data_IF_428136169628
#
_entry.id   IF_428136169628
#
_cell.length_a   1.000
_cell.length_b   1.000
_cell.length_c   1.000
_cell.angle_alpha   90.00
_cell.angle_beta   90.00
_cell.angle_gamma   90.00
#
_symmetry.space_group_name_H-M   'P 1'
#
loop_
_entity.id
_entity.type
_entity.pdbx_description
1 polymer ?
#
# COMPACT_ATOMS: atom_id res chain seq x y z
N UNK A 1 6.40 17.67 -5.80
CA UNK A 1 6.03 18.75 -6.07
C UNK A 1 4.51 19.28 -6.74
N UNK A 2 3.74 20.18 -6.52
CA UNK A 2 2.74 20.16 -7.02
C UNK A 2 2.33 21.89 -7.16
N UNK A 3 2.34 22.13 -8.11
CA UNK A 3 1.08 23.62 -8.51
C UNK A 3 0.14 24.21 -8.37
N UNK A 4 -0.10 25.39 -7.67
CA UNK A 4 -1.59 26.09 -7.47
C UNK A 4 -2.13 26.26 -8.42
N UNK A 5 -3.26 26.57 -8.83
CA UNK A 5 -4.36 26.36 -9.46
C UNK A 5 -5.05 27.72 -9.52
N UNK A 6 -5.05 28.15 -8.49
CA UNK A 6 -5.96 29.23 -8.28
C UNK A 6 -5.08 30.31 -7.26
N UNK A 7 -5.30 31.62 -7.87
CA UNK A 7 -4.68 32.57 -6.65
C UNK A 7 -5.44 32.36 -5.05
N UNK A 8 -4.51 32.72 -4.36
CA UNK A 8 -4.68 32.75 -2.87
C UNK A 8 -4.59 34.04 -2.26
N UNK A 9 -5.63 34.25 -1.58
CA UNK A 9 -5.65 36.00 -1.07
C UNK A 9 -5.72 35.70 0.46
N UNK A 10 -5.72 37.18 0.68
CA UNK A 10 -5.50 37.30 2.31
C UNK A 10 -6.97 36.96 2.56
N UNK A 11 -7.19 37.15 4.05
CA UNK A 11 -8.77 36.45 5.08
C UNK A 11 -9.97 37.68 4.70
N UNK A 12 -9.26 39.13 4.27
CA UNK A 12 -10.36 40.15 4.55
C UNK A 12 -9.99 40.00 2.32
N UNK A 13 -9.42 39.43 1.78
CA UNK A 13 -9.38 39.29 0.40
C UNK A 13 -8.82 40.74 -0.86
N UNK A 14 -8.19 41.37 0.03
CA UNK A 14 -7.45 42.47 -0.45
C UNK A 14 -6.21 42.35 -1.01
N UNK A 15 -5.07 41.82 -0.37
CA UNK A 15 -4.09 41.03 -0.50
C UNK A 15 -4.08 39.84 -1.45
N UNK A 16 -2.90 39.70 -2.73
CA UNK A 16 -2.83 38.10 -3.45
C UNK A 16 -1.40 38.37 -2.52
N UNK A 17 -1.68 36.78 -1.67
CA UNK A 17 -0.80 36.12 -1.07
C UNK A 17 0.00 35.35 -2.06
N UNK A 18 -0.13 34.65 -2.85
CA UNK A 18 0.40 33.64 -4.08
C UNK A 18 -0.74 33.78 -4.99
N UNK A 19 0.21 33.46 -6.03
CA UNK A 19 -0.05 33.56 -7.53
C UNK A 19 -0.83 32.19 -7.92
N UNK A 20 -1.37 31.88 -8.40
CA UNK A 20 -1.44 30.70 -9.90
C UNK A 20 -0.04 30.39 -9.96
N UNK A 21 0.48 29.37 -10.47
CA UNK A 21 1.51 28.96 -10.84
C UNK A 21 2.66 28.92 -9.47
N UNK A 22 2.43 29.25 -8.60
CA UNK A 22 3.34 29.36 -6.92
C UNK A 22 3.41 27.63 -7.20
N UNK A 23 4.79 27.05 -6.44
CA UNK A 23 5.00 25.92 -6.19
C UNK A 23 5.00 25.34 -4.97
N UNK A 24 4.30 24.41 -4.78
CA UNK A 24 4.36 23.86 -3.06
C UNK A 24 5.45 22.55 -3.33
N UNK A 25 6.24 22.25 -2.40
CA UNK A 25 7.30 21.81 -2.16
C UNK A 25 7.02 21.12 -0.59
N UNK A 26 7.14 19.47 -0.67
CA UNK A 26 6.91 18.62 0.75
C UNK A 26 7.60 17.20 0.60
N UNK A 27 6.65 16.65 0.96
CA UNK A 27 7.85 15.07 1.02
C UNK A 27 6.05 13.86 1.66
N UNK A 28 6.50 12.96 0.98
CA UNK A 28 5.38 12.39 0.89
C UNK A 28 5.87 11.03 2.03
N UNK A 29 5.45 10.82 2.77
CA UNK A 29 5.22 9.67 3.61
C UNK A 29 4.93 8.69 2.94
N UNK A 30 5.91 7.47 3.29
CA UNK A 30 6.35 6.43 2.66
C UNK A 30 5.89 5.43 3.47
N UNK A 31 5.17 5.71 5.08
CA UNK A 31 4.36 4.47 5.28
C UNK A 31 3.30 4.17 4.98
N UNK A 32 2.90 3.11 4.26
CA UNK A 32 1.75 2.34 3.48
C UNK A 32 1.24 1.50 4.69
N UNK A 33 -0.16 1.98 5.31
CA UNK A 33 -1.23 0.76 6.21
C UNK A 33 -1.94 0.35 5.74
N UNK A 34 -1.13 -1.31 5.96
CA UNK A 34 -2.77 -2.35 5.13
C UNK A 34 -3.89 -1.78 5.13
N UNK A 35 -4.91 -1.94 4.47
CA UNK A 35 -6.56 -1.50 4.39
C UNK A 35 -6.45 0.03 4.32
N UNK A 36 -5.36 0.93 3.97
CA UNK A 36 -5.49 2.44 3.99
C UNK A 36 -5.01 3.06 2.37
N UNK A 37 -5.83 3.51 1.95
CA UNK A 37 -6.00 3.34 0.37
C UNK A 37 -5.68 5.12 0.25
N UNK A 38 -4.61 5.46 0.92
CA UNK A 38 -4.50 7.16 0.60
C UNK A 38 -2.74 6.93 1.07
N UNK A 39 -2.60 8.36 0.43
CA UNK A 39 -0.64 8.69 0.53
C UNK A 39 -1.17 10.35 1.17
N UNK A 40 -0.33 10.28 2.12
CA UNK A 40 -0.32 11.68 3.08
C UNK A 40 1.03 12.66 2.15
N UNK A 41 0.85 13.62 2.26
CA UNK A 41 1.63 14.38 1.49
C UNK A 41 1.78 15.59 3.14
N UNK A 42 2.91 15.88 3.26
CA UNK A 42 3.34 17.39 4.19
C UNK A 42 3.80 18.56 3.32
N UNK A 43 3.16 19.36 2.82
CA UNK A 43 3.87 20.98 2.22
C UNK A 43 4.37 21.78 3.48
N UNK A 44 5.85 21.76 2.78
CA UNK A 44 6.91 22.18 3.83
C UNK A 44 7.11 23.98 3.60
N UNK A 45 7.10 23.88 1.88
CA UNK A 45 7.39 25.71 1.38
C UNK A 45 6.47 25.60 0.13
N UNK A 46 5.92 27.07 0.28
CA UNK A 46 5.58 27.98 -0.76
C UNK A 46 6.36 28.40 -1.80
N UNK A 47 6.73 28.03 -2.75
CA UNK A 47 7.69 29.35 -3.67
C UNK A 47 6.69 30.14 -4.69
N UNK A 48 6.80 31.03 -4.72
CA UNK A 48 6.53 32.40 -5.69
C UNK A 48 7.38 33.00 -6.36
N UNK A 49 7.99 32.45 -7.29
CA UNK A 49 9.10 33.39 -8.03
C UNK A 49 10.47 33.37 -7.28
N UNK A 50 10.91 34.74 -6.60
CA UNK A 50 11.82 34.79 -5.61
C UNK A 50 11.29 34.57 -4.32
N UNK A 51 10.41 34.24 -4.02
CA UNK A 51 9.76 34.50 -2.55
C UNK A 51 9.41 32.84 -2.07
N UNK A 52 9.79 32.80 -0.63
CA UNK A 52 9.85 31.28 -0.46
C UNK A 52 9.30 31.47 0.70
N UNK A 53 8.03 31.01 1.09
CA UNK A 53 7.59 30.93 2.49
C UNK A 53 7.57 29.42 3.14
N UNK A 54 7.99 29.45 4.42
CA UNK A 54 7.45 27.89 4.76
C UNK A 54 6.14 27.73 5.22
N UNK A 55 5.60 26.86 5.06
CA UNK A 55 4.35 26.41 5.51
C UNK A 55 4.18 25.14 6.47
N UNK A 56 3.90 24.68 6.73
CA UNK A 56 3.46 23.42 7.50
C UNK A 56 2.06 22.90 7.73
N UNK A 57 1.37 21.97 6.17
CA UNK A 57 0.54 22.04 5.71
C UNK A 57 -0.01 20.64 4.97
N UNK A 58 -1.16 20.15 5.81
CA UNK A 58 -1.38 18.48 5.44
C UNK A 58 -1.87 18.63 3.70
N UNK A 59 -1.72 17.54 3.31
CA UNK A 59 -2.22 17.43 1.90
C UNK A 59 -3.64 16.93 2.06
N UNK A 60 -4.69 17.18 0.92
CA UNK A 60 -6.17 16.79 0.98
C UNK A 60 -6.39 16.40 -0.25
N UNK A 61 -7.34 15.64 -0.28
CA UNK A 61 -8.55 15.54 -1.42
C UNK A 61 -8.95 16.51 -1.93
N UNK A 62 -10.10 16.40 -3.04
CA UNK A 62 -10.64 17.57 -3.80
C UNK A 62 -11.59 18.18 -2.74
N UNK A 63 -12.20 17.33 -1.90
CA UNK A 63 -13.28 17.44 -0.79
C UNK A 63 -12.64 17.57 0.68
N UNK A 64 -11.25 18.03 0.39
CA UNK A 64 -10.63 18.39 2.24
C UNK A 64 -11.03 16.95 2.79
N UNK A 65 -10.32 16.05 2.56
CA UNK A 65 -10.27 14.74 3.56
C UNK A 65 -8.91 14.84 3.39
N UNK A 66 -8.18 14.39 4.90
CA UNK A 66 -7.07 14.40 4.89
C UNK A 66 -6.45 13.25 3.71
N UNK A 67 -5.40 13.50 3.04
CA UNK A 67 -4.50 12.45 2.23
C UNK A 67 -4.78 12.76 0.79
N UNK A 68 -4.37 12.30 0.10
CA UNK A 68 -4.48 11.64 -1.37
C UNK A 68 -5.70 10.64 -1.53
N UNK A 69 -5.80 10.31 -2.11
CA UNK A 69 -6.35 8.99 -3.05
C UNK A 69 -5.40 8.26 -3.82
N UNK A 70 -4.99 6.96 -3.33
CA UNK A 70 -3.72 6.13 -4.03
C UNK A 70 -3.90 5.05 -5.05
N UNK A 71 -3.59 4.20 -5.72
CA UNK A 71 -4.18 2.92 -5.93
C UNK A 71 -2.59 2.11 -5.22
N UNK A 72 -3.59 0.79 -5.04
CA UNK A 72 -2.67 0.09 -3.68
C UNK A 72 -2.67 -0.78 -5.24
N UNK A 73 -1.00 -1.58 -5.05
CA UNK A 73 -0.80 -2.83 -5.68
C UNK A 73 -0.62 -3.72 -4.18
N UNK A 74 -1.42 -4.49 -3.89
CA UNK A 74 -1.42 -5.56 -2.88
C UNK A 74 0.02 -6.60 -3.15
N UNK A 75 0.72 -6.63 -4.12
CA UNK A 75 1.55 -7.92 -4.72
C UNK A 75 1.67 -9.23 -4.06
N UNK A 76 0.48 -10.00 -4.61
CA UNK A 76 -0.33 -10.82 -3.65
C UNK A 76 0.54 -12.09 -4.17
N UNK A 77 0.71 -12.20 -5.74
CA UNK A 77 1.49 -13.22 -6.08
C UNK A 77 3.10 -12.68 -6.11
N UNK A 78 3.97 -11.92 -5.74
CA UNK A 78 5.17 -12.05 -4.94
C UNK A 78 5.07 -12.01 -3.70
N UNK A 79 4.38 -11.76 -2.97
CA UNK A 79 4.12 -11.74 -1.32
C UNK A 79 3.65 -13.55 -1.11
N UNK A 80 2.86 -14.52 -2.45
CA UNK A 80 2.57 -15.65 -1.60
C UNK A 80 2.53 -16.34 -2.79
N UNK A 81 3.33 -16.36 -4.19
CA UNK A 81 3.53 -17.36 -4.87
C UNK A 81 4.20 -18.12 -4.95
N UNK A 82 5.30 -17.99 -3.76
CA UNK A 82 6.41 -18.84 -3.61
C UNK A 82 5.78 -19.88 -2.47
N UNK A 83 4.94 -19.77 -1.21
CA UNK A 83 4.38 -20.13 -0.81
C UNK A 83 3.29 -21.44 -1.20
N UNK A 84 2.33 -21.23 -2.17
CA UNK A 84 1.46 -21.42 -2.95
C UNK A 84 1.86 -22.98 -3.91
N UNK A 85 3.35 -22.13 -4.55
CA UNK A 85 3.71 -23.49 -5.10
C UNK A 85 4.53 -24.54 -4.63
N UNK A 86 5.36 -23.98 -3.14
CA UNK A 86 5.87 -25.17 -2.11
C UNK A 86 4.46 -25.54 -1.83
N UNK A 87 3.79 -25.61 -1.08
CA UNK A 87 2.41 -26.66 -1.20
C UNK A 87 1.77 -27.11 -1.77
N UNK A 88 2.05 -26.90 -3.50
CA UNK A 88 1.62 -27.84 -4.42
C UNK A 88 2.44 -28.66 -4.50
N UNK A 89 4.02 -28.69 -4.57
CA UNK A 89 5.09 -29.40 -4.51
C UNK A 89 4.61 -30.58 -3.17
N UNK A 90 4.30 -29.92 -1.96
CA UNK A 90 4.21 -30.62 -0.64
C UNK A 90 3.04 -31.44 -1.06
N UNK A 91 1.91 -31.52 -1.45
CA UNK A 91 0.41 -31.85 -1.67
C UNK A 91 1.13 -32.89 -3.25
N UNK A 92 1.89 -32.75 -3.98
CA UNK A 92 2.10 -34.10 -5.27
C UNK A 92 2.81 -35.15 -4.93
N UNK A 93 4.07 -34.39 -3.92
CA UNK A 93 5.15 -35.52 -3.26
C UNK A 93 4.37 -36.31 -2.74
N UNK A 94 2.94 -35.75 -1.97
CA UNK A 94 2.47 -36.89 -0.68
C UNK A 94 1.10 -37.57 -1.63
N UNK A 95 0.81 -37.58 -2.55
CA UNK A 95 0.16 -38.39 -3.19
C UNK A 95 1.15 -39.07 -4.05
N UNK A 96 2.31 -38.56 -4.80
CA UNK A 96 2.89 -40.12 -5.25
C UNK A 96 3.67 -40.78 -4.47
N UNK A 97 4.01 -40.66 -2.86
CA UNK A 97 3.96 -41.75 -1.85
C UNK A 97 2.83 -42.45 -1.40
N UNK A 98 1.87 -41.93 -1.58
CA UNK A 98 0.68 -42.97 -0.91
C UNK A 98 0.13 -43.63 -2.52
N UNK A 99 0.27 -43.26 -3.51
CA UNK A 99 -0.08 -44.21 -4.95
C UNK A 99 1.20 -45.38 -4.86
N UNK A 100 2.54 -44.90 -4.63
CA UNK A 100 3.74 -45.95 -4.34
C UNK A 100 3.03 -47.00 -3.36
N UNK A 101 2.74 -46.58 -2.16
CA UNK A 101 2.53 -47.73 -1.09
C UNK A 101 1.36 -48.48 -1.49
N UNK A 102 0.43 -48.47 -2.02
CA UNK A 102 -0.45 -48.91 -3.03
C UNK A 102 0.17 -50.04 -3.41
N UNK A 103 1.28 -50.57 -3.66
CA UNK A 103 1.60 -51.66 -5.02
C UNK A 103 2.12 -52.71 -3.61
N UNK A 104 1.66 -52.48 -2.24
CA UNK A 104 2.20 -53.40 -1.29
C UNK A 104 1.00 -54.11 -0.80
N UNK A 105 0.87 -55.38 -1.52
CA UNK A 105 -0.84 -56.02 -1.22
C UNK A 105 -0.39 -56.58 0.31
N UNK A 106 -1.15 -56.70 1.09
CA UNK A 106 -1.40 -57.52 2.09
C UNK A 106 -0.79 -57.86 3.34
N UNK A 107 -0.81 -57.23 4.52
CA UNK A 107 -0.39 -58.46 5.94
C UNK A 107 -1.92 -57.27 6.65
N UNK A 108 -2.74 -58.13 7.27
CA UNK A 108 -4.26 -58.25 8.16
C UNK A 108 -3.87 -57.20 9.42
N UNK A 109 -4.68 -55.70 9.72
CA UNK A 109 -4.16 -55.38 10.81
C UNK A 109 -5.24 -55.85 11.99
N UNK A 110 -4.97 -56.73 12.19
CA UNK A 110 -5.37 -57.22 13.32
C UNK A 110 -6.14 -56.25 14.93
N UNK A 111 -6.63 -56.10 15.35
CA UNK A 111 -7.25 -54.48 16.79
C UNK A 111 -6.90 -56.00 17.52
N UNK A 112 -5.52 -55.77 18.60
CA UNK A 112 -5.80 -56.39 19.75
C UNK A 112 -6.72 -55.50 21.10
N UNK A 113 -7.66 -55.40 21.39
CA UNK A 113 -8.57 -55.20 22.27
C UNK A 113 -8.19 -55.44 23.42
N UNK A 114 -7.04 -54.68 24.48
CA UNK A 114 -6.59 -55.13 25.73
C UNK A 114 -7.54 -54.29 26.48
N UNK A 115 -8.15 -54.64 27.88
CA UNK A 115 -8.55 -54.05 28.91
C UNK A 115 -7.58 -53.85 29.91
#
# INVERSE_FOLDING_TARGET
MCQLTRNVWSDNGEVLLARKGALLIGEQNKVMTQGVARVFVNWTTLKDENVNVRIGALGTDSLGASGLPAWVDNHFGQRFGGALLLSLLGDGLDILKNSTQQTGSNSNITYEKHI
#
